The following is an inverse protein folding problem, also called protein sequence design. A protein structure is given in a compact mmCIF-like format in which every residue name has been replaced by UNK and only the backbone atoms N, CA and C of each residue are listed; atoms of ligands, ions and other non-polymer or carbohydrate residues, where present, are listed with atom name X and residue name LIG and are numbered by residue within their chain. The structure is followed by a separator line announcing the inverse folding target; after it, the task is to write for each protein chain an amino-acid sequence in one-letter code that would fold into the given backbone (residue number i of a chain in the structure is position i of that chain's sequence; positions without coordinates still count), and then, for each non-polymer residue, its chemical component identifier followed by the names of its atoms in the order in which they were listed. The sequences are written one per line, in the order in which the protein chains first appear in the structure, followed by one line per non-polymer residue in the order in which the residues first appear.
data_IF_251347599056
#
_entry.id   IF_251347599056
#
_cell.length_a   1.000
_cell.length_b   1.000
_cell.length_c   1.000
_cell.angle_alpha   90.00
_cell.angle_beta   90.00
_cell.angle_gamma   90.00
#
_symmetry.space_group_name_H-M   'P 1'
#
loop_
_entity.id
_entity.type
_entity.pdbx_description
1 polymer ?
#
# COMPACT_ATOMS: atom_id res chain seq x y z
N UNK A 1 -4.14 30.00 -14.71
CA UNK A 1 -2.91 29.15 -14.37
C UNK A 1 -2.88 29.26 -12.65
N UNK A 2 -3.61 28.06 -12.07
CA UNK A 2 -3.62 27.86 -10.55
C UNK A 2 -2.31 27.71 -10.02
N UNK A 3 -2.00 28.61 -9.65
CA UNK A 3 -0.11 28.40 -8.36
C UNK A 3 -0.45 28.10 -7.31
N UNK A 4 -0.46 26.46 -6.98
CA UNK A 4 -0.98 26.61 -5.76
C UNK A 4 0.07 27.02 -5.18
N UNK A 5 -0.18 27.71 -3.85
CA UNK A 5 1.35 28.49 -3.43
C UNK A 5 2.01 27.16 -2.67
N UNK A 6 3.29 27.26 -3.32
CA UNK A 6 4.30 26.75 -3.29
C UNK A 6 4.55 25.76 -1.65
N UNK A 7 4.49 27.16 -0.62
CA UNK A 7 4.50 27.05 0.57
C UNK A 7 3.24 26.56 1.25
N UNK A 8 1.91 25.72 0.42
CA UNK A 8 0.68 24.97 1.18
C UNK A 8 1.46 23.56 1.33
N UNK A 9 1.94 23.19 0.41
CA UNK A 9 2.40 21.66 0.04
C UNK A 9 3.22 21.51 1.47
N UNK A 10 4.59 22.32 1.99
CA UNK A 10 5.22 22.41 2.95
C UNK A 10 4.24 22.47 4.26
N UNK A 11 3.53 23.62 4.47
CA UNK A 11 2.43 23.44 5.63
C UNK A 11 1.28 22.39 5.92
N UNK A 12 0.64 21.95 4.58
CA UNK A 12 -0.51 21.35 5.16
C UNK A 12 -0.11 19.34 4.63
N UNK A 13 1.09 19.51 3.52
CA UNK A 13 0.94 18.27 2.84
C UNK A 13 1.77 17.15 3.80
N UNK A 14 3.03 18.07 4.11
CA UNK A 14 3.90 17.41 4.66
C UNK A 14 3.63 16.91 6.34
N UNK A 15 2.76 17.84 6.93
CA UNK A 15 2.59 17.41 8.24
C UNK A 15 1.40 16.16 7.95
N UNK A 16 0.50 16.04 7.26
CA UNK A 16 -0.31 15.46 7.05
C UNK A 16 -0.23 14.08 6.64
N UNK A 17 1.20 14.10 5.79
CA UNK A 17 2.17 12.87 5.24
C UNK A 17 2.83 12.16 6.39
N UNK A 18 2.81 13.22 7.39
CA UNK A 18 4.03 12.63 8.43
C UNK A 18 3.39 11.90 9.29
N UNK A 19 2.04 12.37 9.65
CA UNK A 19 0.66 11.63 10.32
C UNK A 19 0.56 10.34 10.21
N UNK A 20 0.42 10.32 8.40
CA UNK A 20 -0.24 9.19 8.33
C UNK A 20 0.73 8.14 7.93
N UNK A 21 2.35 8.38 7.67
CA UNK A 21 3.32 7.74 8.02
C UNK A 21 3.08 6.96 9.24
N UNK A 22 3.16 7.64 10.16
CA UNK A 22 3.18 7.26 11.95
C UNK A 22 2.30 6.34 12.14
N UNK A 23 0.67 6.64 11.49
CA UNK A 23 -0.88 6.09 12.04
C UNK A 23 -0.41 4.71 11.26
N UNK A 24 0.63 4.76 9.90
CA UNK A 24 0.47 3.49 9.19
C UNK A 24 0.99 2.29 9.74
N UNK A 25 2.31 3.16 10.40
CA UNK A 25 3.39 1.94 11.10
C UNK A 25 2.54 1.85 12.30
N UNK A 26 2.33 2.46 13.35
CA UNK A 26 1.43 2.26 14.62
C UNK A 26 0.58 1.26 14.27
N UNK A 27 -0.40 1.06 13.46
CA UNK A 27 -1.31 -0.06 12.84
C UNK A 27 -0.82 -1.17 12.34
N UNK A 28 0.58 -0.94 11.97
CA UNK A 28 1.08 -2.58 11.25
C UNK A 28 1.67 -3.05 12.22
N UNK A 29 2.52 -2.06 13.39
CA UNK A 29 3.04 -3.39 14.24
C UNK A 29 1.87 -3.88 15.04
N UNK A 30 0.96 -3.34 15.51
CA UNK A 30 -0.27 -3.65 16.18
C UNK A 30 -0.76 -5.12 15.67
N UNK A 31 -0.76 -4.85 14.41
CA UNK A 31 -0.60 -6.62 13.48
C UNK A 31 0.12 -7.36 13.26
N UNK A 32 1.34 -7.13 13.48
CA UNK A 32 2.70 -7.71 13.48
C UNK A 32 2.79 -8.37 14.93
N UNK A 33 3.11 -9.58 14.47
CA UNK A 33 3.82 -10.68 15.75
C UNK A 33 5.02 -9.84 16.78
N UNK A 34 4.96 -10.10 18.12
CA UNK A 34 6.82 -9.54 18.43
C UNK A 34 7.70 -9.26 18.18
N UNK A 35 7.64 -10.39 16.81
CA UNK A 35 8.92 -10.55 15.76
C UNK A 35 9.44 -9.24 15.52
N UNK A 36 10.81 -8.47 16.07
CA UNK A 36 11.05 -7.35 15.75
C UNK A 36 11.75 -7.34 14.97
N UNK A 37 12.62 -8.47 14.24
CA UNK A 37 13.20 -8.55 12.78
C UNK A 37 12.87 -9.40 11.69
N UNK A 38 12.82 -8.56 10.30
CA UNK A 38 12.45 -9.26 9.23
C UNK A 38 13.54 -9.30 8.42
N UNK A 39 13.55 -10.76 7.34
CA UNK A 39 14.34 -10.71 6.71
C UNK A 39 13.28 -10.46 5.14
N UNK A 40 13.94 -9.67 4.34
CA UNK A 40 13.31 -9.38 3.11
C UNK A 40 11.87 -8.49 3.30
N UNK A 41 12.04 -7.12 2.65
CA UNK A 41 10.85 -6.84 2.38
C UNK A 41 10.36 -6.30 0.98
N UNK A 42 8.88 -6.24 0.98
CA UNK A 42 8.17 -5.26 -0.10
C UNK A 42 6.92 -4.11 0.27
N UNK A 43 7.20 -2.96 -0.36
CA UNK A 43 6.31 -1.97 -0.04
C UNK A 43 5.68 -2.21 -1.72
N UNK A 44 4.02 -2.47 -1.97
CA UNK A 44 3.45 -2.39 -3.05
C UNK A 44 2.17 -1.14 -3.05
N UNK A 45 2.82 -0.44 -4.22
CA UNK A 45 1.51 0.33 -4.47
C UNK A 45 2.41 1.79 -3.88
N UNK A 46 3.31 1.84 -3.68
CA UNK A 46 3.76 3.76 -3.02
C UNK A 46 5.63 3.66 -3.66
N UNK A 47 6.40 4.80 -3.79
CA UNK A 47 7.51 4.93 -4.45
C UNK A 47 8.35 4.63 -2.69
N UNK A 48 7.80 4.04 -1.79
CA UNK A 48 8.96 3.78 -0.81
C UNK A 48 8.33 4.84 1.00
N UNK A 49 7.11 5.24 0.32
CA UNK A 49 6.47 6.39 1.35
C UNK A 49 6.18 5.79 2.87
N UNK A 50 6.10 4.40 3.19
CA UNK A 50 6.38 4.14 4.46
C UNK A 50 7.32 3.42 5.02
N UNK A 51 8.38 3.00 4.33
CA UNK A 51 9.29 1.93 4.92
C UNK A 51 10.47 2.79 5.47
N UNK A 52 10.48 4.27 5.63
CA UNK A 52 11.65 4.43 6.45
C UNK A 52 11.10 4.51 7.80
N UNK A 53 9.72 4.89 7.72
CA UNK A 53 8.72 4.99 9.17
C UNK A 53 8.90 3.75 9.63
N UNK A 54 8.91 2.68 9.02
CA UNK A 54 8.77 1.52 9.41
C UNK A 54 10.04 0.78 10.23
N UNK A 55 11.10 1.70 9.12
CA UNK A 55 12.97 0.72 9.68
C UNK A 55 13.01 1.82 11.45
N UNK A 56 12.27 2.50 11.74
CA UNK A 56 12.51 3.34 12.95
C UNK A 56 11.97 2.25 14.10
N UNK A 57 11.03 1.28 14.03
CA UNK A 57 10.42 0.57 14.52
C UNK A 57 10.60 -1.17 14.59
N UNK A 58 10.88 -1.37 13.85
CA UNK A 58 11.34 -3.00 13.26
C UNK A 58 12.68 -2.87 12.44
N UNK A 59 13.60 -3.61 13.17
CA UNK A 59 14.63 -4.11 12.32
C UNK A 59 14.51 -5.09 11.02
N UNK A 60 14.79 -4.26 9.65
CA UNK A 60 14.08 -4.80 8.31
C UNK A 60 15.52 -5.08 7.92
N UNK A 61 16.00 -6.40 7.89
CA UNK A 61 17.12 -7.03 6.96
C UNK A 61 17.06 -7.74 5.82
N UNK A 62 18.51 -7.69 5.15
CA UNK A 62 18.00 -8.27 3.47
C UNK A 62 17.69 -7.31 2.46
N UNK A 63 16.63 -8.22 1.65
CA UNK A 63 16.72 -7.04 0.14
C UNK A 63 15.68 -6.64 0.78
N UNK A 64 15.34 -5.10 0.13
CA UNK A 64 14.28 -4.52 0.37
C UNK A 64 13.76 -3.59 -0.99
N UNK A 65 12.44 -3.80 -1.46
CA UNK A 65 11.66 -3.86 -3.09
C UNK A 65 10.92 -2.85 -2.58
N UNK A 66 10.69 -2.11 -3.52
CA UNK A 66 9.68 -1.22 -4.12
C UNK A 66 8.67 -1.27 -5.48
N UNK A 67 7.35 -2.25 -5.12
CA UNK A 67 6.67 -2.46 -6.19
C UNK A 67 6.46 -1.91 -7.10
N UNK A 68 6.10 -0.47 -8.09
CA UNK A 68 5.39 0.64 -8.25
C UNK A 68 5.37 0.63 -9.79
N UNK A 69 5.02 1.16 -10.52
CA UNK A 69 4.66 1.66 -11.42
C UNK A 69 5.77 2.49 -12.36
N UNK A 70 6.04 3.96 -11.06
CA UNK A 70 7.40 4.61 -11.91
C UNK A 70 8.11 4.52 -10.67
N UNK A 71 9.55 4.68 -11.38
CA UNK A 71 10.94 4.73 -9.73
C UNK A 71 10.60 6.23 -9.16
N UNK A 72 11.00 6.39 -8.00
CA UNK A 72 10.95 7.66 -7.40
C UNK A 72 12.25 8.45 -8.43
N UNK A 73 11.76 9.60 -8.42
CA UNK A 73 12.75 10.72 -8.87
C UNK A 73 12.89 11.06 -7.30
N UNK A 74 14.42 12.04 -7.05
CA UNK A 74 15.21 12.67 -6.08
C UNK A 74 14.92 14.20 -6.43
N UNK A 75 13.99 14.55 -6.80
CA UNK A 75 13.89 16.20 -6.90
C UNK A 75 13.15 16.62 -5.68
N UNK A 76 13.00 17.98 -5.46
CA UNK A 76 12.07 18.38 -4.36
C UNK A 76 10.60 18.03 -4.24
N UNK A 77 9.66 18.18 -5.03
CA UNK A 77 8.58 17.18 -5.27
C UNK A 77 8.27 15.92 -4.89
N UNK A 78 9.29 15.21 -5.09
CA UNK A 78 9.63 13.84 -4.57
C UNK A 78 9.80 13.78 -3.36
N UNK A 79 10.43 14.64 -2.87
CA UNK A 79 11.17 14.68 -1.56
C UNK A 79 9.49 15.09 -0.84
N UNK A 80 8.81 16.48 -1.33
CA UNK A 80 7.62 16.51 -0.33
C UNK A 80 6.78 14.99 -0.72
N UNK A 81 6.90 14.48 -1.41
CA UNK A 81 5.23 13.73 -1.55
C UNK A 81 5.72 12.42 -1.27
N UNK A 82 6.99 12.03 -1.27
CA UNK A 82 7.48 10.99 0.19
C UNK A 82 8.10 11.32 1.70
N UNK A 83 8.61 12.27 1.71
CA UNK A 83 9.39 12.68 2.64
C UNK A 83 10.57 11.67 2.71
N UNK A 84 11.11 11.93 1.71
CA UNK A 84 12.65 11.04 2.02
C UNK A 84 13.44 11.50 0.64
N UNK A 85 14.87 11.64 1.22
CA UNK A 85 15.97 11.95 0.38
C UNK A 85 17.07 11.26 -0.41
N UNK A 86 16.80 9.67 0.43
CA UNK A 86 17.90 8.83 -0.32
C UNK A 86 16.95 7.75 -0.64
N UNK A 87 17.50 6.57 -1.24
CA UNK A 87 17.21 5.68 -2.09
C UNK A 87 17.13 4.70 -0.66
N UNK A 88 16.12 3.88 -0.43
CA UNK A 88 15.96 3.38 0.53
C UNK A 88 15.35 1.73 0.27
N UNK A 89 15.55 1.17 -1.43
CA UNK A 89 15.14 -0.23 -1.53
C UNK A 89 15.25 0.11 -3.12
N UNK A 90 15.81 -1.21 -3.45
CA UNK A 90 15.81 -1.74 -4.72
C UNK A 90 14.05 -1.37 -5.75
N UNK A 91 14.00 -0.66 -6.87
CA UNK A 91 12.98 -0.52 -7.47
C UNK A 91 12.90 -1.71 -8.37
N UNK A 92 11.54 -2.36 -8.41
CA UNK A 92 10.76 -3.04 -9.30
C UNK A 92 9.82 -2.45 -9.96
N UNK A 93 9.89 -2.73 -11.59
CA UNK A 93 8.47 -2.47 -12.24
C UNK A 93 7.56 -3.33 -11.90
N UNK A 94 6.06 -2.43 -11.53
CA UNK A 94 4.78 -3.18 -11.17
C UNK A 94 4.32 -3.41 -12.52
N UNK A 95 4.30 -2.60 -13.82
CA UNK A 95 3.55 -2.60 -14.83
C UNK A 95 2.39 -2.16 -14.64
N UNK A 96 1.15 -3.09 -15.52
CA UNK A 96 -0.32 -2.97 -15.34
C UNK A 96 -0.48 -4.00 -14.46
N UNK A 97 0.00 -4.08 -13.31
CA UNK A 97 -0.09 -5.35 -11.70
C UNK A 97 0.69 -6.54 -12.52
N UNK A 98 1.56 -6.70 -13.50
CA UNK A 98 2.22 -7.24 -13.97
C UNK A 98 2.86 -8.28 -12.91
N UNK A 99 3.15 -10.12 -13.15
CA UNK A 99 4.26 -10.76 -12.27
C UNK A 99 5.68 -11.21 -12.88
N UNK A 100 6.09 -10.15 -13.58
CA UNK A 100 6.87 -9.96 -14.13
C UNK A 100 8.23 -9.97 -12.78
N UNK A 101 7.89 -9.11 -11.55
CA UNK A 101 8.30 -9.10 -10.77
C UNK A 101 8.95 -10.63 -10.08
N UNK A 102 8.46 -11.31 -10.09
CA UNK A 102 8.82 -12.62 -9.71
C UNK A 102 10.09 -13.63 -10.82
N UNK A 103 10.65 -12.81 -11.28
CA UNK A 103 11.81 -13.05 -11.94
C UNK A 103 13.16 -12.05 -11.11
N UNK A 104 12.53 -11.62 -10.59
CA UNK A 104 13.40 -10.47 -10.09
C UNK A 104 13.51 -10.64 -8.06
N UNK A 105 12.74 -10.98 -7.46
CA UNK A 105 12.21 -11.61 -6.32
C UNK A 105 12.19 -12.51 -6.25
N UNK A 106 12.95 -13.45 -5.57
CA UNK A 106 13.11 -15.13 -5.31
C UNK A 106 11.73 -15.22 -4.44
N UNK A 107 11.31 -16.59 -5.15
CA UNK A 107 10.14 -17.49 -4.29
C UNK A 107 10.55 -17.23 -2.48
N UNK A 108 9.50 -17.27 -1.67
CA UNK A 108 9.82 -17.49 -0.34
C UNK A 108 10.83 -16.90 0.41
N UNK A 109 11.63 -15.55 -0.18
CA UNK A 109 12.59 -14.57 0.43
C UNK A 109 12.12 -13.82 0.88
N UNK A 110 10.64 -13.19 1.15
CA UNK A 110 10.55 -11.90 1.82
C UNK A 110 9.52 -12.61 3.26
N UNK A 111 9.85 -12.12 4.25
CA UNK A 111 9.17 -12.13 5.74
C UNK A 111 7.94 -11.13 5.39
N UNK A 112 8.10 -9.79 4.83
CA UNK A 112 7.32 -9.19 5.33
C UNK A 112 6.80 -8.19 3.71
N UNK A 113 5.26 -8.40 3.44
CA UNK A 113 4.91 -7.36 2.68
C UNK A 113 4.27 -6.41 2.77
N UNK A 114 3.90 -5.51 2.31
CA UNK A 114 3.03 -4.19 2.49
C UNK A 114 2.34 -3.52 1.89
N UNK A 115 0.94 -3.73 1.20
CA UNK A 115 0.15 -2.82 0.39
C UNK A 115 -0.65 -1.87 1.06
N UNK A 116 -0.15 -0.61 0.95
CA UNK A 116 -0.83 0.79 1.78
C UNK A 116 -1.64 1.55 0.93
N UNK A 117 -1.39 0.85 -0.32
CA UNK A 117 -2.22 1.63 -1.69
C UNK A 117 -2.43 0.50 -2.64
N UNK A 118 -3.80 0.28 -3.24
CA UNK A 118 -3.72 -0.61 -4.20
C UNK A 118 -4.43 -1.94 -4.52
N UNK A 119 -4.90 -2.55 -3.79
CA UNK A 119 -5.61 -3.76 -3.70
C UNK A 119 -6.89 -3.50 -5.03
N UNK A 120 -7.54 -2.37 -4.48
CA UNK A 120 -8.86 -1.69 -5.48
C UNK A 120 -8.61 -1.63 -6.42
N UNK A 121 -7.04 -1.15 -7.03
CA UNK A 121 -6.84 -0.48 -8.38
C UNK A 121 -6.40 -2.01 -8.88
N UNK A 122 -6.35 -3.23 -8.56
CA UNK A 122 -5.75 -3.99 -9.35
C UNK A 122 -7.13 -4.54 -10.03
N UNK A 123 -7.09 -4.62 -11.72
CA UNK A 123 -7.51 -4.88 -12.73
C UNK A 123 -8.27 -6.62 -12.41
N UNK A 124 -9.64 -6.72 -12.08
CA UNK A 124 -10.13 -7.74 -11.97
C UNK A 124 -9.66 -9.15 -12.55
N UNK A 125 -9.27 -9.27 -13.91
CA UNK A 125 -8.98 -10.47 -14.78
C UNK A 125 -7.43 -10.70 -14.49
N UNK A 126 -6.74 -10.15 -13.60
CA UNK A 126 -5.67 -10.60 -13.62
C UNK A 126 -4.95 -10.34 -12.01
N UNK A 127 -5.88 -10.09 -11.22
CA UNK A 127 -5.54 -9.97 -9.68
C UNK A 127 -5.48 -11.33 -9.19
N UNK A 128 -5.92 -11.95 -9.54
CA UNK A 128 -6.01 -13.65 -9.28
C UNK A 128 -3.95 -14.16 -9.14
N UNK A 129 -3.72 -14.11 -10.57
CA UNK A 129 -2.32 -14.11 -10.96
C UNK A 129 -1.46 -13.40 -10.17
N UNK A 130 -2.07 -11.82 -10.01
CA UNK A 130 -1.30 -11.01 -9.34
C UNK A 130 -0.54 -11.32 -7.68
N UNK A 131 -1.91 -11.34 -7.40
CA UNK A 131 -1.97 -12.06 -5.96
C UNK A 131 -1.74 -12.98 -5.66
N UNK A 132 -1.22 -14.23 -6.43
CA UNK A 132 -0.80 -15.62 -5.82
C UNK A 132 1.08 -15.53 -6.09
N UNK A 133 1.34 -14.05 -7.30
CA UNK A 133 3.16 -14.11 -7.44
C UNK A 133 3.15 -13.32 -6.02
N UNK A 134 2.71 -12.81 -5.54
CA UNK A 134 2.69 -11.53 -4.16
C UNK A 134 2.98 -12.80 -3.38
N UNK A 135 2.14 -13.83 -3.09
CA UNK A 135 1.92 -14.69 -1.84
C UNK A 135 3.37 -15.81 -1.91
N UNK A 136 3.25 -16.30 -3.40
CA UNK A 136 4.61 -16.58 -3.67
C UNK A 136 6.12 -16.70 -3.26
N UNK A 137 6.09 -14.52 -3.60
CA UNK A 137 7.68 -14.58 -3.01
C UNK A 137 7.84 -14.47 -1.18
N UNK A 138 6.71 -14.37 -0.28
CA UNK A 138 6.40 -14.00 1.19
C UNK A 138 6.97 -15.72 1.64
N UNK A 139 7.59 -15.87 2.51
CA UNK A 139 7.76 -16.83 3.03
C UNK A 139 7.05 -18.00 3.92
N UNK A 140 6.79 -18.90 4.07
CA UNK A 140 5.94 -19.53 5.19
C UNK A 140 6.16 -19.15 6.38
N UNK A 141 5.10 -18.73 6.06
CA UNK A 141 4.75 -17.71 7.81
C UNK A 141 4.66 -16.54 8.23
N UNK A 142 5.45 -16.04 6.35
CA UNK A 142 5.83 -14.45 6.52
C UNK A 142 4.21 -13.61 6.20
N UNK A 143 4.65 -12.28 6.31
CA UNK A 143 3.16 -11.30 7.01
C UNK A 143 3.07 -10.87 5.41
N UNK A 144 1.26 -10.45 4.88
CA UNK A 144 1.04 -9.11 3.94
C UNK A 144 0.34 -8.32 5.04
N UNK A 145 0.53 -7.11 5.11
CA UNK A 145 -0.21 -6.15 5.51
C UNK A 145 -1.20 -5.51 4.18
N UNK A 146 -2.15 -5.53 4.39
CA UNK A 146 -2.88 -4.89 3.64
C UNK A 146 -3.81 -3.86 4.03
N UNK A 147 -4.25 -2.53 3.52
CA UNK A 147 -5.00 -1.41 3.30
C UNK A 147 -5.55 -1.64 2.60
N UNK A 148 -6.90 -1.20 2.83
CA UNK A 148 -8.00 -1.04 2.01
C UNK A 148 -9.11 -0.34 2.43
N UNK A 149 -10.49 0.24 1.66
CA UNK A 149 -11.48 0.72 1.89
C UNK A 149 -12.89 -0.55 2.42
N UNK A 150 -13.64 -0.33 3.59
CA UNK A 150 -14.36 -1.72 4.22
C UNK A 150 -15.66 -1.23 2.97
N UNK A 151 -15.88 -1.22 2.24
CA UNK A 151 -17.38 -0.94 1.23
C UNK A 151 -18.18 -1.82 1.45
N UNK A 152 -19.24 -2.10 2.49
CA UNK A 152 -20.14 -3.30 2.50
C UNK A 152 -21.56 -3.12 2.01
N UNK A 153 -21.48 -1.82 1.71
CA UNK A 153 -22.61 -1.64 0.81
C UNK A 153 -22.37 -0.32 -0.43
N UNK A 154 -23.86 0.19 -0.97
CA UNK A 154 -23.47 0.99 -2.23
C UNK A 154 -23.05 2.53 -1.52
N UNK A 155 -22.98 2.95 -0.57
CA UNK A 155 -23.39 3.94 0.13
C UNK A 155 -21.99 4.38 0.33
N UNK A 156 -21.48 3.59 1.48
CA UNK A 156 -19.46 3.34 1.72
C UNK A 156 -19.07 2.99 0.05
N UNK A 157 -19.32 2.97 -0.78
CA UNK A 157 -18.37 2.31 -2.00
C UNK A 157 -18.75 3.81 -2.72
N UNK A 158 -19.99 4.91 -2.74
CA UNK A 158 -19.94 6.12 -3.05
C UNK A 158 -19.04 6.78 -2.35
N UNK A 159 -19.08 6.51 -0.86
CA UNK A 159 -18.34 7.63 0.08
C UNK A 159 -16.73 7.02 -0.34
N UNK A 160 -16.13 6.48 -0.62
CA UNK A 160 -14.56 6.34 -1.31
C UNK A 160 -14.40 6.36 -2.25
N UNK A 161 -15.56 6.45 -3.52
CA UNK A 161 -15.49 6.70 -4.57
C UNK A 161 -15.09 8.54 -4.78
N UNK A 162 -15.94 8.88 -4.07
CA UNK A 162 -16.10 10.51 -3.94
C UNK A 162 -14.78 11.01 -3.04
N UNK A 163 -14.27 10.12 -2.17
CA UNK A 163 -12.91 10.17 -1.87
C UNK A 163 -11.77 10.25 -3.02
N UNK A 164 -11.81 9.46 -3.66
CA UNK A 164 -11.02 9.45 -4.38
C UNK A 164 -10.96 10.35 -5.56
N UNK A 165 -12.22 10.63 -6.19
CA UNK A 165 -12.41 12.11 -6.57
C UNK A 165 -12.07 13.63 -5.82
N UNK A 166 -12.03 13.60 -4.73
CA UNK A 166 -11.43 14.61 -4.07
C UNK A 166 -9.89 14.71 -3.88
N UNK A 167 -9.04 13.47 -3.63
CA UNK A 167 -7.96 13.19 -3.97
C UNK A 167 -7.74 14.14 -5.17
N UNK A 168 -8.07 12.94 -6.21
CA UNK A 168 -7.26 13.05 -7.53
C UNK A 168 -6.98 14.92 -7.63
N UNK A 169 -8.42 15.57 -7.63
CA UNK A 169 -8.68 16.93 -8.12
C UNK A 169 -7.62 17.82 -7.08
N UNK A 170 -7.36 17.36 -5.55
CA UNK A 170 -6.54 17.90 -4.58
C UNK A 170 -5.23 17.62 -5.33
N UNK A 171 -4.87 16.82 -5.71
CA UNK A 171 -3.57 16.49 -6.49
C UNK A 171 -3.28 16.87 -8.01
N UNK A 172 -4.53 17.70 -8.58
CA UNK A 172 -4.24 17.96 -9.82
C UNK A 172 -4.26 17.03 -11.19
N UNK A 173 -4.30 15.72 -10.49
CA UNK A 173 -5.00 14.68 -11.48
C UNK A 173 -5.86 14.83 -12.89
N UNK A 174 -5.47 14.93 -14.20
CA UNK A 174 -6.24 14.89 -15.24
C UNK A 174 -7.46 14.37 -15.08
N UNK A 175 -8.60 15.13 -15.43
CA UNK A 175 -10.15 14.44 -15.94
C UNK A 175 -10.21 12.62 -16.40
N UNK A 176 -9.42 12.45 -17.38
CA UNK A 176 -8.80 11.56 -18.11
C UNK A 176 -8.28 10.69 -17.26
N UNK A 177 -7.50 11.37 -16.42
CA UNK A 177 -6.64 9.60 -15.03
C UNK A 177 -7.90 9.57 -14.05
N UNK A 178 -8.39 10.32 -13.51
CA UNK A 178 -9.53 9.85 -12.81
C UNK A 178 -10.55 9.12 -13.34
N UNK A 179 -11.27 9.47 -14.30
CA UNK A 179 -12.14 8.39 -15.11
C UNK A 179 -12.04 7.33 -15.53
N UNK A 180 -10.29 6.92 -15.54
CA UNK A 180 -9.91 5.98 -16.20
C UNK A 180 -9.23 4.72 -14.84
N UNK A 181 -9.23 5.75 -13.61
CA UNK A 181 -9.01 4.49 -12.40
C UNK A 181 -9.79 3.18 -12.52
N UNK A 182 -9.08 2.18 -12.34
CA UNK A 182 -9.63 1.63 -11.95
C UNK A 182 -10.08 1.45 -10.36
N UNK A 183 -11.46 0.98 -10.00
CA UNK A 183 -11.32 1.45 -8.26
C UNK A 183 -12.79 0.01 -8.21
N UNK A 184 -12.22 -1.20 -7.80
CA UNK A 184 -13.08 -1.98 -7.25
C UNK A 184 -13.33 -2.37 -5.60
N UNK A 185 -13.49 -1.44 -5.27
CA UNK A 185 -13.79 -1.73 -3.13
C UNK A 185 -14.75 -2.79 -3.30
N UNK A 186 -14.20 -3.20 -2.58
CA UNK A 186 -15.15 -4.54 -1.53
C UNK A 186 -14.70 -4.36 -0.19
N UNK A 187 -15.97 -5.06 0.20
CA UNK A 187 -16.15 -5.52 2.09
C UNK A 187 -14.79 -6.19 2.09
N UNK A 188 -14.23 -6.39 3.61
CA UNK A 188 -13.32 -6.85 4.11
C UNK A 188 -13.94 -8.19 4.30
N UNK A 189 -14.84 -8.12 4.19
CA UNK A 189 -15.22 -10.00 4.09
C UNK A 189 -14.78 -10.47 2.96
N UNK A 190 -15.15 -9.68 1.71
CA UNK A 190 -14.64 -10.20 0.62
C UNK A 190 -13.23 -10.48 0.31
N UNK A 191 -12.67 -9.11 0.83
CA UNK A 191 -10.79 -9.37 0.75
C UNK A 191 -10.69 -10.42 1.18
N UNK A 192 -10.87 -10.77 2.71
CA UNK A 192 -10.54 -12.22 3.53
C UNK A 192 -10.94 -13.07 2.91
N UNK A 193 -11.69 -13.29 2.54
CA UNK A 193 -12.80 -14.64 1.98
C UNK A 193 -11.29 -15.08 0.47
N UNK A 194 -11.24 -14.05 -0.32
CA UNK A 194 -10.87 -14.20 -1.24
C UNK A 194 -8.77 -14.25 -1.31
N UNK A 195 -8.10 -13.85 -0.48
CA UNK A 195 -7.02 -14.05 0.14
C UNK A 195 -6.96 -14.99 0.48
N UNK A 196 -7.89 -16.25 1.44
CA UNK A 196 -7.66 -17.07 2.09
C UNK A 196 -7.87 -17.84 1.10
N UNK A 197 -8.38 -18.07 -0.10
CA UNK A 197 -8.61 -18.58 -1.10
C UNK A 197 -7.50 -19.20 -1.92
N UNK A 198 -6.20 -18.09 -1.54
CA UNK A 198 -4.92 -17.84 -2.45
C UNK A 198 -4.30 -18.10 -1.14
N UNK A 199 -4.25 -18.76 -0.23
CA UNK A 199 -3.41 -19.31 0.95
C UNK A 199 -2.29 -18.12 1.50
N UNK A 200 -2.94 -17.39 1.70
CA UNK A 200 -3.45 -16.07 2.52
C UNK A 200 -4.06 -16.22 3.38
N UNK A 201 -4.17 -16.51 5.17
CA UNK A 201 -4.72 -17.08 6.08
C UNK A 201 -4.65 -15.43 6.57
N UNK A 202 -6.13 -15.13 6.65
CA UNK A 202 -5.95 -14.02 7.45
C UNK A 202 -6.28 -13.82 8.84
N UNK A 203 -5.86 -13.23 9.93
CA UNK A 203 -5.28 -13.04 11.23
C UNK A 203 -6.37 -12.79 12.12
N UNK A 204 -8.03 -12.48 11.78
CA UNK A 204 -9.01 -11.85 12.88
C UNK A 204 -9.04 -10.51 13.47
N UNK A 205 -8.17 -9.93 12.94
CA UNK A 205 -8.05 -8.61 13.07
C UNK A 205 -8.11 -7.64 12.07
N UNK A 206 -8.77 -6.04 12.40
CA UNK A 206 -9.21 -4.86 11.39
C UNK A 206 -8.52 -3.69 12.34
N UNK A 207 -7.69 -3.09 11.73
CA UNK A 207 -7.53 -1.89 12.19
C UNK A 207 -7.84 -0.77 11.39
N UNK A 208 -9.45 -0.11 11.73
CA UNK A 208 -9.65 1.19 10.64
C UNK A 208 -9.36 2.47 11.72
N UNK A 209 -8.94 3.21 10.38
CA UNK A 209 -8.30 4.39 10.53
C UNK A 209 -9.22 5.21 11.18
N UNK A 210 -9.17 5.96 12.53
CA UNK A 210 -10.22 6.48 12.97
C UNK A 210 -10.79 7.73 12.42
N UNK A 211 -11.95 8.47 12.26
CA UNK A 211 -12.22 9.48 11.70
C UNK A 211 -12.26 9.43 10.05
N UNK A 212 -12.09 8.09 9.46
CA UNK A 212 -12.07 8.01 8.23
C UNK A 212 -13.04 7.57 7.81
N UNK A 213 -14.17 8.63 6.82
CA UNK A 213 -15.69 8.44 6.84
C UNK A 213 -15.75 7.04 5.56
N UNK A 214 -14.40 6.57 4.88
CA UNK A 214 -14.43 6.12 4.20
C UNK A 214 -14.00 4.33 4.20
N UNK A 215 -13.99 4.42 5.86
CA UNK A 215 -13.40 3.24 6.60
C UNK A 215 -12.63 2.35 6.06
N UNK A 216 -11.03 2.71 5.55
CA UNK A 216 -10.16 2.46 5.65
C UNK A 216 -9.57 1.53 6.96
N UNK A 217 -9.40 0.44 6.59
CA UNK A 217 -8.52 -0.23 7.35
C UNK A 217 -7.46 -1.67 7.20
N UNK A 218 -6.31 -1.17 8.22
CA UNK A 218 -5.04 -2.12 7.88
C UNK A 218 -5.83 -3.58 8.42
N UNK A 219 -5.59 -4.59 7.64
CA UNK A 219 -5.82 -6.36 8.42
C UNK A 219 -4.45 -6.90 7.92
N UNK A 220 -4.13 -7.97 8.40
CA UNK A 220 -2.52 -8.91 8.35
C UNK A 220 -2.87 -10.50 7.57
N UNK A 221 -2.46 -10.81 7.10
CA UNK A 221 -2.71 -12.38 6.67
C UNK A 221 -1.13 -13.09 6.52
N UNK A 222 -1.16 -14.54 7.01
CA UNK A 222 0.05 -14.98 6.96
C UNK A 222 -0.08 -16.07 5.71
N UNK A 223 1.24 -16.30 4.98
CA UNK A 223 1.08 -17.63 4.10
C UNK A 223 1.28 -18.61 4.73
N UNK A 224 0.14 -19.64 4.37
CA UNK A 224 0.28 -21.10 4.73
C UNK A 224 0.77 -21.88 3.60
#
# INVERSE_FOLDING_TARGET
ADIKPFLSDFRYALPALAKQKKEMTRQTLLLLDTKKRYEGYMEIGTTGRYLSQLEDEIDIKGERFLLHTAEAGYGPLDIIDRGQLTKIAQFVDMGQYSTAFSKTIAKNSLDLVTVYIGFHHCPIPIREKFISAVRDVIKPGGKLILRDHDARNEDLWRIAALAHDTFNAGTNETWKTNHSEVRNFYSFKFITNYLNKLGLRYEGKVLYQKGDPTRNGLMAFTKV
#
